data_IF_698108616864
#
_entry.id   IF_698108616864
#
_cell.length_a   1.000
_cell.length_b   1.000
_cell.length_c   1.000
_cell.angle_alpha   90.00
_cell.angle_beta   90.00
_cell.angle_gamma   90.00
#
_symmetry.space_group_name_H-M   'P 1'
#
loop_
_entity.id
_entity.type
_entity.pdbx_description
1 polymer ?
#
# COMPACT_ATOMS: atom_id res chain seq x y z
N UNK A 1 -3.28 -11.69 -7.80
CA UNK A 1 -4.57 -11.62 -8.72
C UNK A 1 -5.22 -13.05 -9.41
N UNK A 2 -4.91 -14.07 -8.93
CA UNK A 2 -6.00 -15.31 -8.87
C UNK A 2 -6.76 -15.81 -7.90
N UNK A 3 -7.37 -14.84 -7.47
CA UNK A 3 -8.00 -14.74 -6.42
C UNK A 3 -9.56 -14.59 -7.17
N UNK A 4 -9.56 -13.77 -8.04
CA UNK A 4 -10.74 -12.84 -9.20
C UNK A 4 -11.28 -13.89 -9.62
N UNK A 5 -9.95 -15.02 -10.63
CA UNK A 5 -10.07 -15.85 -11.72
C UNK A 5 -10.68 -16.95 -10.53
N UNK A 6 -10.69 -17.20 -9.43
CA UNK A 6 -11.04 -18.69 -8.31
C UNK A 6 -12.55 -17.94 -7.11
N UNK A 7 -12.56 -17.04 -6.62
CA UNK A 7 -13.98 -16.27 -5.77
C UNK A 7 -14.22 -15.26 -6.36
N UNK A 8 -14.12 -15.03 -7.46
CA UNK A 8 -14.93 -13.52 -8.13
C UNK A 8 -14.59 -12.34 -7.21
N UNK A 9 -15.70 -11.92 -7.22
CA UNK A 9 -15.47 -10.80 -6.56
C UNK A 9 -15.30 -10.98 -4.83
N UNK A 10 -16.15 -11.98 -4.48
CA UNK A 10 -15.78 -11.64 -2.95
C UNK A 10 -14.33 -12.32 -2.62
N UNK A 11 -13.63 -12.97 -3.04
CA UNK A 11 -12.10 -13.02 -3.19
C UNK A 11 -11.68 -11.83 -3.21
N UNK A 12 -11.62 -10.74 -4.02
CA UNK A 12 -11.51 -9.15 -3.67
C UNK A 12 -11.86 -8.44 -2.64
N UNK A 13 -13.03 -8.96 -2.48
CA UNK A 13 -13.57 -8.47 -0.66
C UNK A 13 -12.90 -9.06 0.25
N UNK A 14 -12.81 -10.03 0.52
CA UNK A 14 -11.35 -10.70 1.80
C UNK A 14 -10.01 -10.32 2.02
N UNK A 15 -9.29 -9.63 0.84
CA UNK A 15 -8.28 -9.00 0.19
C UNK A 15 -8.56 -7.47 0.94
N UNK A 16 -9.49 -7.10 1.17
CA UNK A 16 -9.77 -5.92 1.04
C UNK A 16 -9.96 -6.24 2.41
N UNK A 17 -11.02 -6.33 3.13
CA UNK A 17 -10.83 -6.69 4.45
C UNK A 17 -9.98 -7.19 5.62
N UNK A 18 -9.10 -7.84 5.05
CA UNK A 18 -7.65 -8.10 5.85
C UNK A 18 -6.80 -7.46 6.13
N UNK A 19 -6.76 -6.40 4.19
CA UNK A 19 -5.34 -6.22 4.66
C UNK A 19 -5.95 -4.83 4.97
N UNK A 20 -7.13 -4.16 4.91
CA UNK A 20 -7.88 -2.41 5.55
C UNK A 20 -7.58 -2.90 7.13
N UNK A 21 -8.32 -4.02 7.86
CA UNK A 21 -7.32 -4.08 9.30
C UNK A 21 -5.62 -4.41 9.88
N UNK A 22 -5.11 -5.19 8.75
CA UNK A 22 -3.74 -4.78 8.70
C UNK A 22 -3.17 -3.29 8.71
N UNK A 23 -3.56 -2.29 8.00
CA UNK A 23 -3.48 -0.94 7.87
C UNK A 23 -4.16 -0.21 8.65
N UNK A 24 -5.20 -0.42 9.41
CA UNK A 24 -5.47 -0.09 10.30
C UNK A 24 -5.27 -0.12 11.89
N UNK A 25 -4.60 -1.71 12.12
CA UNK A 25 -3.30 -2.01 13.22
C UNK A 25 -2.05 -0.74 12.86
N UNK A 26 -1.98 -1.01 12.17
CA UNK A 26 -0.56 -0.18 11.43
C UNK A 26 -0.43 1.59 11.97
N UNK A 27 -1.62 1.94 11.67
CA UNK A 27 -1.96 3.15 11.66
C UNK A 27 -2.76 3.39 13.37
N UNK A 28 -2.91 2.57 14.13
CA UNK A 28 -3.07 2.54 15.69
C UNK A 28 -1.68 2.76 16.49
N UNK A 29 -0.74 1.76 15.56
CA UNK A 29 0.75 1.54 16.46
C UNK A 29 1.52 2.70 16.31
N UNK A 30 1.49 3.32 15.04
CA UNK A 30 2.35 4.14 14.41
C UNK A 30 1.44 5.33 15.61
N UNK A 31 0.36 5.73 15.46
CA UNK A 31 -0.63 7.14 16.56
C UNK A 31 0.23 7.06 17.77
N UNK A 32 0.16 5.38 18.31
CA UNK A 32 0.38 5.66 19.45
C UNK A 32 1.40 5.63 20.27
N UNK A 33 2.58 4.99 19.38
CA UNK A 33 4.15 4.81 19.52
C UNK A 33 4.98 6.08 19.01
N UNK A 34 4.61 6.63 17.83
CA UNK A 34 5.82 7.28 16.91
C UNK A 34 4.86 8.66 17.40
N UNK A 35 3.69 8.76 17.55
CA UNK A 35 3.61 10.66 18.10
C UNK A 35 4.29 10.77 19.43
N UNK A 36 4.32 9.98 20.15
CA UNK A 36 4.75 10.46 21.73
C UNK A 36 6.07 10.83 21.63
N UNK A 37 6.95 9.38 20.64
CA UNK A 37 8.07 10.12 20.37
C UNK A 37 8.98 10.85 19.74
N UNK A 38 7.86 11.59 18.59
CA UNK A 38 7.87 12.71 17.97
C UNK A 38 7.70 14.22 18.69
N UNK A 39 6.85 13.98 20.06
CA UNK A 39 6.11 15.13 20.97
C UNK A 39 7.62 15.37 21.51
N UNK A 40 8.18 14.63 22.06
CA UNK A 40 9.44 14.50 22.88
C UNK A 40 10.37 14.94 22.40
N UNK A 41 10.93 14.66 21.17
CA UNK A 41 11.98 14.82 20.20
C UNK A 41 12.02 15.13 18.85
N UNK A 42 12.24 16.63 18.64
CA UNK A 42 12.32 17.38 17.38
C UNK A 42 13.72 16.77 16.29
N UNK A 43 14.70 15.96 17.05
CA UNK A 43 15.63 15.20 16.41
C UNK A 43 14.79 14.12 15.68
N UNK A 44 14.51 13.28 16.93
CA UNK A 44 13.74 11.98 15.83
C UNK A 44 12.55 12.34 14.83
N UNK A 45 11.64 13.61 15.09
CA UNK A 45 11.32 13.88 13.80
C UNK A 45 12.03 14.63 12.49
N UNK A 46 12.48 15.00 12.61
CA UNK A 46 13.46 15.38 11.63
C UNK A 46 14.34 14.03 11.06
N UNK A 47 14.61 12.75 11.77
CA UNK A 47 15.31 11.59 11.13
C UNK A 47 14.26 11.08 10.58
N UNK A 48 12.56 11.13 11.15
CA UNK A 48 11.76 10.35 10.26
C UNK A 48 11.01 11.02 9.13
N UNK A 49 11.24 12.57 9.12
CA UNK A 49 11.28 13.19 7.58
C UNK A 49 12.15 13.13 6.44
N UNK A 50 13.32 12.86 7.24
CA UNK A 50 14.42 12.45 5.72
C UNK A 50 13.92 11.31 5.44
N UNK A 51 14.15 10.11 6.61
CA UNK A 51 13.49 8.99 6.41
C UNK A 51 12.65 8.29 5.33
N UNK A 52 11.16 9.08 5.49
CA UNK A 52 10.09 8.96 5.05
C UNK A 52 10.22 9.70 2.85
N UNK A 53 11.14 10.59 3.10
CA UNK A 53 11.28 11.06 1.70
C UNK A 53 12.75 10.24 1.18
N UNK A 54 13.46 9.50 1.90
CA UNK A 54 14.06 8.72 0.98
C UNK A 54 13.22 7.38 0.40
N UNK A 55 12.60 7.08 1.58
CA UNK A 55 11.60 5.88 1.61
C UNK A 55 10.46 6.41 -0.04
N UNK A 56 9.99 7.08 0.29
CA UNK A 56 9.26 7.47 -0.73
C UNK A 56 10.05 7.49 -2.48
N UNK A 57 11.39 7.70 -2.52
CA UNK A 57 12.29 8.01 -3.31
C UNK A 57 12.88 6.43 -3.87
N UNK A 58 12.68 5.81 -2.88
CA UNK A 58 13.14 4.40 -2.96
C UNK A 58 11.94 3.54 -3.80
N UNK A 59 10.84 4.06 -2.96
CA UNK A 59 9.38 3.43 -4.03
C UNK A 59 9.67 3.62 -5.26
N UNK A 60 9.59 5.11 -5.50
CA UNK A 60 9.27 5.71 -6.71
C UNK A 60 10.27 4.95 -7.67
N UNK A 61 11.62 4.97 -7.34
CA UNK A 61 12.29 4.24 -8.52
C UNK A 61 12.23 2.61 -8.24
N UNK A 62 11.72 2.52 -7.51
CA UNK A 62 11.29 0.64 -7.92
C UNK A 62 10.38 0.06 -8.57
N UNK A 63 9.19 1.35 -8.35
CA UNK A 63 8.19 1.38 -9.49
C UNK A 63 8.64 1.71 -10.94
N UNK A 64 9.43 2.44 -11.43
CA UNK A 64 9.77 3.34 -12.13
C UNK A 64 10.73 2.02 -12.70
N UNK A 65 11.56 1.00 -11.80
CA UNK A 65 12.47 -0.13 -12.66
C UNK A 65 11.32 -1.06 -12.76
N UNK A 66 9.97 -1.39 -11.35
CA UNK A 66 9.20 -2.80 -12.51
C UNK A 66 8.68 -2.30 -13.69
N UNK A 67 7.96 -0.93 -14.03
CA UNK A 67 7.41 -0.48 -15.53
C UNK A 67 8.64 -0.94 -16.34
N UNK A 68 9.59 -1.29 -16.44
CA UNK A 68 10.65 -1.68 -17.43
C UNK A 68 10.90 -3.48 -17.35
N UNK A 69 10.20 -4.05 -16.51
CA UNK A 69 10.81 -5.26 -15.84
C UNK A 69 9.35 -6.47 -16.53
N UNK A 70 9.74 -7.10 -17.57
CA UNK A 70 8.29 -8.06 -17.93
C UNK A 70 8.45 -9.31 -17.02
N UNK A 71 7.30 -9.21 -15.80
CA UNK A 71 7.06 -9.95 -14.81
C UNK A 71 5.85 -11.00 -15.14
N UNK A 72 6.37 -12.36 -16.32
CA UNK A 72 5.50 -13.46 -16.43
C UNK A 72 5.74 -14.46 -15.68
N UNK A 73 5.03 -13.89 -14.19
CA UNK A 73 4.97 -15.21 -13.19
C UNK A 73 3.41 -14.68 -13.08
N UNK A 74 2.42 -15.80 -13.04
CA UNK A 74 1.42 -16.37 -12.69
C UNK A 74 1.37 -17.19 -11.43
N UNK A 75 1.82 -17.10 -10.31
CA UNK A 75 1.69 -18.06 -9.58
C UNK A 75 0.13 -18.51 -9.45
N UNK A 76 0.19 -19.99 -9.21
CA UNK A 76 -1.38 -20.53 -9.14
C UNK A 76 -1.46 -20.18 -7.70
N UNK A 77 -2.04 -18.76 -7.12
CA UNK A 77 -2.68 -19.30 -5.57
C UNK A 77 -4.18 -19.51 -5.50
N UNK A 78 -4.07 -20.28 -4.57
CA UNK A 78 -5.65 -20.29 -3.87
C UNK A 78 -6.21 -19.84 -3.29
N UNK A 79 -7.63 -19.34 -3.38
CA UNK A 79 -8.66 -18.69 -2.31
C UNK A 79 -8.03 -17.88 -1.17
N UNK A 80 -7.36 -16.72 -1.35
CA UNK A 80 -6.60 -15.77 -0.04
C UNK A 80 -7.95 -15.56 0.91
N UNK A 81 -8.19 -15.76 2.44
CA UNK A 81 -9.19 -15.79 2.90
C UNK A 81 -8.74 -13.96 3.91
N UNK A 82 -9.89 -13.58 4.85
CA UNK A 82 -9.26 -12.12 5.16
C UNK A 82 -8.70 -12.23 6.53
N UNK A 83 -8.24 -13.55 7.11
CA UNK A 83 -6.94 -13.57 7.94
C UNK A 83 -5.80 -13.65 7.33
N UNK A 84 -5.54 -14.49 5.78
CA UNK A 84 -4.48 -14.87 5.61
C UNK A 84 -3.74 -13.49 5.03
N UNK A 85 -5.00 -12.74 3.91
CA UNK A 85 -4.86 -10.79 3.72
C UNK A 85 -4.48 -10.18 4.94
N UNK A 86 -4.98 -10.23 6.35
CA UNK A 86 -5.04 -9.10 7.57
C UNK A 86 -3.26 -10.04 7.42
N UNK A 87 -2.94 -11.25 7.69
CA UNK A 87 -1.14 -11.24 8.00
C UNK A 87 -0.49 -11.41 7.21
N UNK A 88 -0.78 -11.05 5.87
CA UNK A 88 0.01 -10.79 4.89
C UNK A 88 0.41 -9.17 4.99
N UNK A 89 -0.49 -8.40 5.18
CA UNK A 89 -0.84 -7.22 5.78
C UNK A 89 0.49 -6.94 7.01
N UNK A 90 -0.04 -7.39 7.99
CA UNK A 90 0.78 -7.23 9.66
C UNK A 90 2.31 -7.38 8.80
N UNK A 91 2.80 -8.66 8.19
CA UNK A 91 4.21 -8.93 7.82
C UNK A 91 4.61 -8.22 7.54
N UNK A 92 3.75 -7.22 6.26
CA UNK A 92 4.42 -6.56 4.97
C UNK A 92 5.54 -5.49 5.45
N UNK A 93 6.55 -5.48 5.67
CA UNK A 93 7.87 -4.82 5.88
C UNK A 93 7.32 -3.84 4.67
N UNK A 94 6.77 -3.36 3.79
CA UNK A 94 7.03 -2.11 3.24
C UNK A 94 5.32 -1.38 3.95
N UNK A 95 4.49 -1.65 4.07
CA UNK A 95 3.44 -1.32 4.96
C UNK A 95 4.01 -0.63 5.96
N UNK A 96 4.59 -1.79 6.97
CA UNK A 96 4.97 -1.40 8.06
C UNK A 96 5.88 0.33 8.38
N UNK A 97 7.22 -0.12 7.27
CA UNK A 97 8.16 1.03 7.27
C UNK A 97 7.10 2.72 6.66
N UNK A 98 5.94 2.17 6.06
CA UNK A 98 5.50 3.59 5.19
C UNK A 98 4.78 3.82 6.54
N UNK A 99 3.99 3.75 7.67
CA UNK A 99 3.41 4.15 8.48
C UNK A 99 4.49 4.52 9.52
N UNK A 100 5.66 4.13 9.63
CA UNK A 100 6.76 4.41 10.60
C UNK A 100 7.56 5.39 9.93
N UNK A 101 7.48 6.08 8.96
CA UNK A 101 8.61 6.87 7.67
C UNK A 101 7.93 8.25 7.70
N UNK A 102 6.79 7.53 6.88
CA UNK A 102 5.85 8.63 6.09
C UNK A 102 4.63 9.35 6.72
N UNK A 103 3.53 8.57 7.30
CA UNK A 103 2.56 8.74 7.67
C UNK A 103 3.21 9.95 8.97
N UNK A 104 3.71 9.54 9.97
CA UNK A 104 3.96 10.49 11.00
C UNK A 104 4.56 12.36 10.56
N UNK A 105 5.08 12.02 9.18
CA UNK A 105 5.33 13.48 8.22
C UNK A 105 3.85 14.45 8.52
N UNK A 106 3.07 14.09 8.00
CA UNK A 106 1.77 13.92 7.74
C UNK A 106 0.99 14.39 8.75
N UNK A 107 1.06 13.12 9.57
CA UNK A 107 0.06 13.51 11.20
C UNK A 107 0.44 14.02 11.77
N UNK A 108 1.54 14.24 12.01
CA UNK A 108 2.34 14.58 13.47
C UNK A 108 2.38 14.14 15.04
N UNK A 109 1.98 15.08 15.68
CA UNK A 109 1.79 14.45 17.24
C UNK A 109 0.40 13.94 17.17
N UNK A 110 -0.13 14.25 16.33
CA UNK A 110 -2.10 13.57 16.83
C UNK A 110 -2.62 12.78 16.57
N UNK A 111 -2.69 11.67 17.23
CA UNK A 111 -3.24 10.38 17.24
C UNK A 111 -4.45 10.33 15.99
N UNK A 112 -5.10 11.17 16.43
CA UNK A 112 -6.10 10.78 15.90
C UNK A 112 -6.14 11.21 14.03
N UNK A 113 -4.88 12.29 14.09
CA UNK A 113 -4.38 12.04 12.59
C UNK A 113 -4.14 10.79 12.01
N UNK A 114 -3.40 10.36 12.63
CA UNK A 114 -3.36 8.64 12.35
C UNK A 114 -4.13 7.88 12.31
N UNK A 115 -5.00 8.00 12.93
CA UNK A 115 -6.95 6.95 12.34
C UNK A 115 -7.00 7.67 11.40
N UNK A 116 -7.34 9.29 10.65
CA UNK A 116 -7.69 9.43 9.59
C UNK A 116 -7.28 9.18 8.25
N UNK A 117 -5.65 9.11 8.70
CA UNK A 117 -4.98 8.72 7.69
C UNK A 117 -4.62 7.19 7.23
N UNK A 118 -4.86 6.27 8.07
CA UNK A 118 -5.39 5.14 8.19
C UNK A 118 -6.72 4.65 7.43
N UNK A 119 -7.89 5.35 7.41
CA UNK A 119 -9.08 5.26 7.07
C UNK A 119 -9.04 5.54 5.33
N UNK A 120 -8.29 7.20 5.27
CA UNK A 120 -8.39 7.35 3.73
C UNK A 120 -6.90 6.51 3.06
N UNK A 121 -6.35 5.83 3.52
CA UNK A 121 -5.56 4.63 3.14
C UNK A 121 -5.82 3.04 3.00
N UNK A 122 -7.13 2.96 3.70
CA UNK A 122 -7.71 1.61 3.91
C UNK A 122 -8.90 2.28 2.76
N UNK A 123 -9.62 3.18 2.49
CA UNK A 123 -10.35 4.00 1.26
C UNK A 123 -9.83 3.89 -0.43
N UNK A 124 -9.02 4.27 -0.29
CA UNK A 124 -7.91 4.61 -1.10
C UNK A 124 -7.62 3.03 -1.98
N UNK A 125 -6.90 2.37 -1.08
CA UNK A 125 -6.77 0.71 -1.12
C UNK A 125 -7.77 0.20 -1.80
N UNK A 126 -9.19 0.12 -1.12
CA UNK A 126 -10.74 -0.41 -2.11
C UNK A 126 -10.79 -0.30 -2.77
N UNK A 127 -10.98 0.74 -3.38
CA UNK A 127 -11.17 1.65 -4.54
C UNK A 127 -10.36 0.93 -5.40
N UNK A 128 -9.29 1.01 -5.34
CA UNK A 128 -7.97 0.44 -6.17
C UNK A 128 -8.20 -0.83 -6.46
N UNK A 129 -8.42 -1.91 -5.41
CA UNK A 129 -8.67 -3.36 -5.66
C UNK A 129 -9.74 -3.68 -6.05
N UNK A 130 -10.78 -2.64 -5.67
CA UNK A 130 -12.38 -3.11 -6.36
C UNK A 130 -11.87 -2.45 -8.17
N UNK A 131 -11.61 -1.30 -8.26
CA UNK A 131 -11.30 -1.14 -10.11
C UNK A 131 -10.44 -2.52 -10.32
N UNK A 132 -9.07 -2.86 -9.41
CA UNK A 132 -8.50 -4.15 -10.38
C UNK A 132 -9.43 -5.14 -10.70
N UNK A 133 -10.48 -5.28 -9.75
CA UNK A 133 -10.73 -6.95 -9.50
C UNK A 133 -11.95 -6.41 -10.62
N UNK A 134 -12.66 -5.36 -11.02
CA UNK A 134 -13.57 -5.27 -12.15
C UNK A 134 -12.82 -5.63 -13.48
N UNK A 135 -11.80 -4.59 -13.30
CA UNK A 135 -11.27 -4.79 -14.55
C UNK A 135 -10.51 -6.04 -15.43
N UNK A 136 -10.42 -6.75 -14.06
CA UNK A 136 -10.20 -8.59 -14.50
C UNK A 136 -11.17 -9.25 -14.85
N UNK A 137 -12.16 -9.42 -14.21
CA UNK A 137 -13.42 -9.68 -14.20
C UNK A 137 -13.81 -9.33 -16.01
N UNK A 138 -13.54 -8.35 -16.57
CA UNK A 138 -14.28 -7.75 -17.60
C UNK A 138 -12.96 -7.86 -18.84
N UNK A 139 -11.99 -8.01 -18.52
CA UNK A 139 -11.11 -7.87 -19.13
C UNK A 139 -9.77 -9.25 -19.61
N UNK A 140 -10.61 -10.34 -19.27
CA UNK A 140 -9.90 -11.77 -19.30
C UNK A 140 -8.81 -11.71 -20.53
N UNK A 141 -9.66 -11.37 -21.63
CA UNK A 141 -9.08 -11.62 -23.09
C UNK A 141 -8.35 -10.45 -23.69
N UNK A 142 -8.47 -9.05 -23.10
CA UNK A 142 -7.58 -8.13 -23.70
C UNK A 142 -6.54 -7.36 -23.00
N UNK A 143 -6.56 -7.52 -22.01
CA UNK A 143 -5.93 -6.61 -20.72
C UNK A 143 -4.28 -7.66 -20.43
N UNK A 144 -3.59 -8.09 -21.70
CA UNK A 144 -2.44 -8.71 -21.34
C UNK A 144 -1.45 -7.45 -21.61
N UNK A 145 -1.59 -6.06 -22.13
CA UNK A 145 -0.77 -5.04 -22.79
C UNK A 145 0.56 -5.04 -21.50
N UNK A 146 1.49 -5.58 -22.00
CA UNK A 146 2.46 -4.52 -20.94
C UNK A 146 2.51 -3.67 -21.04
N UNK A 147 2.39 -2.73 -22.18
CA UNK A 147 1.40 -1.39 -21.77
C UNK A 147 1.34 -0.77 -20.91
N UNK A 148 0.29 -1.27 -20.25
CA UNK A 148 -0.90 -0.24 -18.77
C UNK A 148 -0.15 -0.35 -17.79
N UNK A 149 0.66 -1.46 -17.70
CA UNK A 149 1.00 -1.84 -16.11
C UNK A 149 2.37 -0.94 -16.29
N UNK A 150 3.07 -0.65 -17.21
CA UNK A 150 4.54 0.06 -17.62
C UNK A 150 3.81 1.64 -17.23
N UNK A 151 2.57 2.08 -18.07
CA UNK A 151 2.34 3.56 -17.37
C UNK A 151 2.13 3.67 -16.15
N UNK A 152 1.39 2.69 -15.41
CA UNK A 152 1.08 2.89 -13.94
C UNK A 152 2.32 2.70 -13.40
N UNK A 153 2.95 2.24 -13.57
CA UNK A 153 4.24 1.66 -12.56
C UNK A 153 5.28 2.94 -12.58
N UNK A 154 5.11 3.88 -14.40
CA UNK A 154 6.07 5.02 -14.57
C UNK A 154 5.22 6.11 -14.36
N UNK A 155 4.14 6.49 -14.01
CA UNK A 155 2.90 7.61 -13.33
C UNK A 155 3.50 7.57 -11.82
N UNK A 156 2.74 6.16 -11.05
CA UNK A 156 3.48 6.05 -9.89
C UNK A 156 4.44 6.23 -9.45
N UNK A 157 5.25 5.90 -10.21
CA UNK A 157 6.98 5.86 -9.93
C UNK A 157 7.63 7.79 -9.55
N UNK A 158 7.11 8.07 -11.20
CA UNK A 158 7.31 9.65 -11.02
C UNK A 158 6.53 10.59 -10.10
N UNK A 159 4.95 10.32 -9.48
CA UNK A 159 4.66 10.62 -8.70
C UNK A 159 5.37 10.95 -7.04
N UNK A 160 5.46 9.46 -7.20
CA UNK A 160 6.23 9.02 -5.49
C UNK A 160 7.51 10.10 -5.62
N UNK A 161 8.36 9.73 -6.65
CA UNK A 161 9.63 10.86 -6.78
C UNK A 161 9.29 12.21 -6.69
N UNK A 162 8.28 12.72 -7.17
CA UNK A 162 7.59 14.47 -6.81
C UNK A 162 6.79 14.68 -5.40
N UNK A 163 7.29 13.88 -4.64
CA UNK A 163 6.56 13.70 -3.69
C UNK A 163 7.37 13.81 -2.89
N UNK A 164 8.76 13.16 -2.68
CA UNK A 164 9.87 13.15 -1.77
C UNK A 164 10.77 13.98 -1.65
#
# INVERSE_FOLDING_TARGET
MSNVSIAGIRGVLNIILGTGLGIFIHGIFAGVGVSKIIAESPILFSLLKILGILFLFYLGIRFIVLAFKSNNKLDSHKEVSIKESFLLNIFNAKALLFYITVVPIFAGINFINYIYLSLLHILTMAIWLLICGFVFVFAQEKMKSSKFEKVINLIGGVVLIGLA
#
